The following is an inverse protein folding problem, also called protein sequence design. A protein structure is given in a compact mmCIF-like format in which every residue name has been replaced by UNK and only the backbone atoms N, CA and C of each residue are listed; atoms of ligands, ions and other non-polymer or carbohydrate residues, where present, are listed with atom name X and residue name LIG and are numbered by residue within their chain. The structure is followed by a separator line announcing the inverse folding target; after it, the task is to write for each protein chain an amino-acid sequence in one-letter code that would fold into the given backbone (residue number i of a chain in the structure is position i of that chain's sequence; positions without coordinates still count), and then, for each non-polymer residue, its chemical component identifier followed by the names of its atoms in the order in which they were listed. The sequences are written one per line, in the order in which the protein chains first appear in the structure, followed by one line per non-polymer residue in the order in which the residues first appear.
data_IF_852854413155
#
_entry.id   IF_852854413155
#
_cell.length_a   1.000
_cell.length_b   1.000
_cell.length_c   1.000
_cell.angle_alpha   90.00
_cell.angle_beta   90.00
_cell.angle_gamma   90.00
#
_symmetry.space_group_name_H-M   'P 1'
#
loop_
_entity.id
_entity.type
_entity.pdbx_description
1 polymer ?
#
# COMPACT_ATOMS: atom_id res chain seq x y z
N UNK A 1 11.61 -5.92 -19.50
CA UNK A 1 11.99 -5.30 -17.97
C UNK A 1 10.41 -6.27 -17.23
N UNK A 2 10.33 -6.98 -15.89
CA UNK A 2 9.37 -6.98 -15.26
C UNK A 2 9.06 -5.96 -14.75
N UNK A 3 7.59 -6.24 -14.67
CA UNK A 3 6.73 -5.35 -13.80
C UNK A 3 6.54 -5.55 -12.41
N UNK A 4 6.49 -4.44 -11.81
CA UNK A 4 6.79 -4.69 -10.27
C UNK A 4 5.49 -5.22 -10.06
N UNK A 5 6.04 -6.72 -9.05
CA UNK A 5 4.90 -7.68 -8.51
C UNK A 5 3.50 -7.23 -8.31
N UNK A 6 3.81 -5.99 -7.35
CA UNK A 6 2.93 -4.82 -6.58
C UNK A 6 1.88 -4.43 -7.95
N UNK A 7 2.46 -3.62 -8.59
CA UNK A 7 1.65 -3.20 -9.82
C UNK A 7 1.00 -4.33 -11.08
N UNK A 8 1.75 -5.49 -11.30
CA UNK A 8 1.19 -6.47 -11.58
C UNK A 8 -0.01 -6.94 -10.98
N UNK A 9 0.04 -7.24 -9.61
CA UNK A 9 -1.05 -7.58 -9.31
C UNK A 9 -2.14 -7.00 -9.33
N UNK A 10 -2.37 -5.58 -9.30
CA UNK A 10 -3.14 -4.17 -9.26
C UNK A 10 -4.01 -4.66 -10.51
N UNK A 11 -3.11 -4.96 -11.66
CA UNK A 11 -3.64 -4.97 -13.09
C UNK A 11 -4.57 -6.50 -13.02
N UNK A 12 -4.06 -7.21 -12.40
CA UNK A 12 -4.46 -8.78 -12.15
C UNK A 12 -5.91 -8.85 -11.46
N UNK A 13 -6.21 -7.71 -10.69
CA UNK A 13 -7.44 -7.74 -9.35
C UNK A 13 -8.55 -7.87 -9.79
N UNK A 14 -9.49 -8.90 -9.44
CA UNK A 14 -10.37 -9.00 -10.09
C UNK A 14 -11.38 -8.42 -10.86
N UNK A 15 -12.09 -8.68 -11.89
CA UNK A 15 -12.64 -7.40 -12.39
C UNK A 15 -13.37 -6.87 -11.70
N UNK A 16 -14.53 -7.31 -10.96
CA UNK A 16 -15.80 -6.61 -10.52
C UNK A 16 -15.11 -6.02 -9.07
N UNK A 17 -13.71 -5.82 -9.14
CA UNK A 17 -12.79 -4.97 -7.55
C UNK A 17 -12.94 -3.47 -8.45
N UNK A 18 -13.22 -2.76 -7.37
CA UNK A 18 -13.08 -1.04 -7.89
C UNK A 18 -11.81 -0.52 -7.59
N UNK A 19 -11.55 0.80 -7.79
CA UNK A 19 -10.01 0.91 -7.45
C UNK A 19 -9.41 0.76 -6.22
N UNK A 20 -9.73 1.02 -5.09
CA UNK A 20 -9.12 0.82 -4.21
C UNK A 20 -9.13 -0.88 -3.58
N UNK A 21 -10.51 -0.98 -4.04
CA UNK A 21 -10.05 -3.32 -4.33
C UNK A 21 -8.85 -3.50 -4.68
N UNK A 22 -8.73 -3.12 -5.88
CA UNK A 22 -7.71 -3.68 -7.06
C UNK A 22 -6.38 -2.91 -6.12
N UNK A 23 -6.02 -1.63 -5.60
CA UNK A 23 -4.84 -1.78 -5.32
C UNK A 23 -4.88 -2.41 -3.86
N UNK A 24 -6.06 -2.39 -3.00
CA UNK A 24 -6.07 -3.65 -1.63
C UNK A 24 -5.19 -4.93 -1.89
N UNK A 25 -5.93 -5.40 -3.56
CA UNK A 25 -5.39 -6.70 -4.05
C UNK A 25 -3.75 -6.88 -4.15
N UNK A 26 -3.16 -5.74 -4.59
CA UNK A 26 -2.08 -5.21 -5.23
C UNK A 26 -0.74 -5.35 -3.78
N UNK A 27 -1.74 -4.58 -2.60
CA UNK A 27 -0.81 -4.29 -1.55
C UNK A 27 -0.58 -5.68 -0.43
N UNK A 28 -1.87 -6.83 -0.75
CA UNK A 28 -2.04 -7.77 -0.06
C UNK A 28 -0.55 -8.91 -0.79
N UNK A 29 -0.53 -8.94 -2.32
CA UNK A 29 0.66 -9.69 -2.51
C UNK A 29 2.10 -8.98 -2.04
N UNK A 30 2.22 -7.74 -2.11
CA UNK A 30 3.53 -7.09 -2.01
C UNK A 30 4.15 -7.42 -0.51
N UNK A 31 3.17 -6.92 0.61
CA UNK A 31 3.16 -7.25 1.99
C UNK A 31 3.53 -9.37 2.06
N UNK A 32 2.67 -9.73 1.61
CA UNK A 32 3.26 -11.21 1.56
C UNK A 32 4.41 -11.40 1.14
N UNK A 33 4.92 -10.82 -0.13
CA UNK A 33 6.46 -11.35 -0.18
C UNK A 33 7.04 -10.85 0.98
N UNK A 34 7.10 -9.54 1.33
CA UNK A 34 8.15 -8.86 2.28
C UNK A 34 7.36 -10.13 3.88
N UNK A 35 6.40 -10.71 4.27
CA UNK A 35 6.46 -11.79 5.22
C UNK A 35 7.08 -12.87 5.09
N UNK A 36 7.45 -13.09 3.90
CA UNK A 36 8.59 -14.48 3.42
C UNK A 36 9.54 -14.23 3.60
N UNK A 37 9.90 -12.75 3.83
CA UNK A 37 11.61 -12.66 3.82
C UNK A 37 11.60 -11.96 5.24
N UNK A 38 10.54 -11.91 5.70
CA UNK A 38 10.29 -12.01 7.24
C UNK A 38 11.40 -11.10 7.94
N UNK A 39 12.19 -11.40 9.01
CA UNK A 39 12.91 -9.73 9.72
C UNK A 39 14.37 -9.54 8.78
N UNK A 40 14.69 -10.11 7.68
CA UNK A 40 15.47 -9.70 6.87
C UNK A 40 14.72 -8.37 6.43
N UNK A 41 13.24 -8.60 5.99
CA UNK A 41 13.02 -7.77 5.33
C UNK A 41 12.58 -6.28 6.27
N UNK A 42 11.82 -6.39 6.96
CA UNK A 42 12.28 -5.38 8.21
C UNK A 42 13.02 -4.57 8.80
N UNK A 43 14.16 -5.72 8.92
CA UNK A 43 15.70 -4.82 8.63
C UNK A 43 15.94 -4.17 8.11
N UNK A 44 15.66 -4.23 6.61
CA UNK A 44 16.29 -3.31 5.87
C UNK A 44 15.39 -2.12 5.53
N UNK A 45 13.88 -2.23 5.87
CA UNK A 45 13.06 -1.31 6.40
C UNK A 45 13.96 -0.29 7.00
N UNK A 46 14.03 -0.82 8.31
CA UNK A 46 14.26 0.07 9.31
C UNK A 46 15.66 1.07 9.41
N UNK A 47 16.52 -0.10 8.51
CA UNK A 47 17.87 0.82 7.84
C UNK A 47 18.13 1.89 7.18
N UNK A 48 16.92 1.50 6.04
CA UNK A 48 16.25 2.87 4.95
C UNK A 48 15.37 3.87 5.79
N UNK A 49 14.87 3.95 6.84
CA UNK A 49 13.64 4.39 7.87
C UNK A 49 14.82 5.42 8.61
N UNK A 50 15.89 4.68 9.13
CA UNK A 50 16.73 5.35 9.97
C UNK A 50 17.76 6.40 9.09
N UNK A 51 18.04 6.09 7.78
CA UNK A 51 18.95 7.10 7.52
C UNK A 51 17.89 7.94 6.22
N UNK A 52 18.16 9.71 6.35
CA UNK A 52 18.05 10.86 5.43
C UNK A 52 17.57 10.34 4.32
N UNK A 53 19.03 9.82 4.08
CA UNK A 53 19.39 9.89 2.11
C UNK A 53 18.99 8.72 1.75
N UNK A 54 18.81 7.29 2.54
CA UNK A 54 18.05 5.92 2.08
C UNK A 54 16.71 6.75 2.24
N UNK A 55 15.95 7.13 3.37
CA UNK A 55 14.66 7.51 2.80
C UNK A 55 14.11 8.34 1.80
N UNK A 56 14.87 9.41 1.62
CA UNK A 56 14.74 10.43 0.60
C UNK A 56 14.32 9.32 -0.79
N UNK A 57 15.24 8.57 -1.21
CA UNK A 57 15.03 7.77 -2.23
C UNK A 57 14.16 6.92 -2.00
N UNK A 58 13.43 6.24 -1.09
CA UNK A 58 12.64 5.62 -0.55
C UNK A 58 11.19 6.49 -1.15
N UNK A 59 11.05 7.61 -0.82
CA UNK A 59 10.53 8.76 -1.17
C UNK A 59 9.86 8.64 -2.60
N UNK A 60 11.29 8.54 -3.22
CA UNK A 60 11.55 8.86 -4.85
C UNK A 60 10.47 7.49 -5.34
N UNK A 61 11.14 6.04 -5.04
CA UNK A 61 10.69 4.70 -5.56
C UNK A 61 8.75 4.91 -5.23
N UNK A 62 8.68 5.88 -4.07
CA UNK A 62 7.27 5.62 -3.49
C UNK A 62 6.45 6.22 -4.41
N UNK A 63 6.68 7.22 -4.92
CA UNK A 63 5.85 8.39 -6.24
C UNK A 63 6.21 7.43 -7.09
N UNK A 64 7.17 7.00 -8.02
CA UNK A 64 7.11 6.36 -9.60
C UNK A 64 6.33 4.80 -9.12
N UNK A 65 5.60 4.66 -7.89
CA UNK A 65 5.16 3.12 -7.48
C UNK A 65 3.74 3.32 -7.71
N UNK A 66 3.87 5.06 -7.14
CA UNK A 66 2.15 5.65 -6.88
C UNK A 66 1.43 5.84 -8.89
N UNK A 67 2.75 6.34 -9.36
CA UNK A 67 2.17 6.39 -11.00
C UNK A 67 2.09 5.31 -11.80
N UNK A 68 2.87 4.57 -11.67
CA UNK A 68 3.00 2.47 -11.57
C UNK A 68 1.36 2.38 -11.89
N UNK A 69 0.86 2.61 -10.67
CA UNK A 69 -0.25 1.92 -10.36
C UNK A 69 -1.54 2.89 -10.60
N UNK A 70 -1.23 3.67 -10.78
CA UNK A 70 -2.36 4.92 -11.78
C UNK A 70 -2.57 4.56 -13.01
N UNK A 71 -1.29 4.14 -13.99
CA UNK A 71 -1.47 3.46 -14.95
C UNK A 71 -2.48 2.10 -15.28
N UNK A 72 -1.60 1.42 -14.10
CA UNK A 72 -2.44 -0.07 -14.22
C UNK A 72 -4.23 0.36 -14.26
N UNK A 73 -4.46 1.22 -13.53
CA UNK A 73 -6.14 1.34 -12.82
C UNK A 73 -6.66 2.12 -13.83
N UNK A 74 -6.08 2.96 -14.39
CA UNK A 74 -6.36 3.53 -16.01
C UNK A 74 -6.86 2.54 -16.74
N UNK A 75 -5.76 1.57 -17.34
CA UNK A 75 -5.89 0.53 -17.86
C UNK A 75 -6.99 -0.70 -17.25
N UNK A 76 -7.74 -0.58 -16.36
CA UNK A 76 -8.46 -1.25 -15.48
C UNK A 76 -10.09 -0.62 -15.93
N UNK A 77 -9.78 1.25 -16.61
CA UNK A 77 -11.02 1.49 -16.94
C UNK A 77 -10.93 2.84 -15.94
N UNK A 78 -10.30 2.86 -14.78
CA UNK A 78 -10.57 4.02 -13.59
C UNK A 78 -10.54 4.88 -13.93
N UNK A 79 -10.63 6.12 -14.42
CA UNK A 79 -11.08 7.21 -14.67
C UNK A 79 -10.15 8.47 -13.28
N UNK A 80 -9.62 9.44 -13.54
CA UNK A 80 -9.71 10.45 -12.57
C UNK A 80 -10.06 11.40 -12.13
N UNK A 81 -10.28 11.25 -11.04
CA UNK A 81 -9.13 11.81 -10.29
C UNK A 81 -9.13 10.58 -9.29
N UNK A 82 -10.05 9.27 -9.57
CA UNK A 82 -10.18 7.82 -8.81
C UNK A 82 -9.04 7.36 -9.13
N UNK A 83 -8.44 7.24 -9.91
CA UNK A 83 -6.87 6.45 -10.35
C UNK A 83 -6.12 7.11 -9.48
N UNK A 84 -5.81 8.42 -9.45
CA UNK A 84 -4.97 8.94 -8.86
C UNK A 84 -5.28 8.89 -6.95
N UNK A 85 -6.41 9.13 -6.69
CA UNK A 85 -6.49 8.92 -5.19
C UNK A 85 -6.49 7.47 -4.97
N UNK A 86 -6.74 6.39 -5.35
CA UNK A 86 -6.71 5.46 -4.93
C UNK A 86 -5.43 5.08 -4.80
N UNK A 87 -4.02 5.48 -6.11
CA UNK A 87 -2.79 4.91 -6.00
C UNK A 87 -2.16 5.73 -4.92
N UNK A 88 -2.18 7.09 -4.63
CA UNK A 88 -1.69 7.98 -3.31
C UNK A 88 -2.22 7.08 -2.12
N UNK A 89 -3.17 6.91 -1.85
CA UNK A 89 -3.96 6.23 -0.08
C UNK A 89 -3.75 4.79 -0.06
N UNK A 90 -2.85 4.05 -1.78
CA UNK A 90 -2.34 2.83 -1.30
C UNK A 90 -1.03 3.41 -0.73
N UNK A 91 -0.28 3.83 -1.55
CA UNK A 91 1.38 4.37 -1.21
C UNK A 91 0.90 4.45 0.27
N UNK A 92 -0.02 5.31 1.27
CA UNK A 92 0.04 6.18 2.17
C UNK A 92 -0.07 4.89 3.28
N UNK A 93 -0.95 3.84 2.87
CA UNK A 93 -1.21 2.88 3.67
C UNK A 93 -0.32 2.09 3.50
N UNK A 94 0.48 1.91 2.81
CA UNK A 94 1.66 1.02 2.71
C UNK A 94 2.71 1.72 3.79
N UNK A 95 2.96 3.05 3.60
CA UNK A 95 4.13 3.61 4.68
C UNK A 95 3.70 3.64 6.24
N UNK A 96 2.34 3.61 6.36
CA UNK A 96 2.04 3.75 7.78
C UNK A 96 2.15 2.02 8.59
N UNK A 97 1.44 0.79 7.37
CA UNK A 97 1.37 -0.26 7.97
C UNK A 97 3.57 -0.78 8.13
N UNK A 98 3.96 -0.40 6.97
CA UNK A 98 5.29 -0.40 6.71
C UNK A 98 6.01 -0.09 8.28
N UNK A 99 5.75 1.44 8.79
CA UNK A 99 5.85 2.02 10.21
C UNK A 99 5.65 1.39 10.85
N UNK A 100 4.31 0.66 11.31
CA UNK A 100 4.02 0.02 12.62
C UNK A 100 4.65 -1.48 12.15
N UNK A 101 4.76 -2.23 10.87
CA UNK A 101 5.39 -3.02 10.99
C UNK A 101 7.13 -3.41 11.82
N UNK A 102 7.68 -2.31 11.16
CA UNK A 102 9.40 -2.37 12.08
C UNK A 102 8.94 -2.16 13.27
N UNK A 103 8.23 -1.14 13.73
CA UNK A 103 8.06 -1.24 15.58
C UNK A 103 7.33 -1.79 16.15
N UNK A 104 6.89 -2.74 15.78
CA UNK A 104 5.80 -3.66 16.73
C UNK A 104 6.36 -5.15 16.74
N UNK A 105 6.40 -5.23 18.32
CA UNK A 105 6.98 -5.98 19.17
C UNK A 105 6.12 -7.00 19.31
N UNK A 106 5.10 -7.11 18.42
CA UNK A 106 4.06 -8.04 18.44
C UNK A 106 4.13 -9.21 17.41
N UNK A 107 5.44 -8.97 16.26
CA UNK A 107 5.57 -9.59 15.34
C UNK A 107 3.89 -10.25 14.21
N UNK A 108 3.11 -8.69 14.32
CA UNK A 108 2.15 -9.39 13.20
C UNK A 108 2.50 -9.46 12.15
N UNK A 109 2.30 -10.12 11.27
CA UNK A 109 3.03 -10.09 9.56
C UNK A 109 2.49 -8.75 8.97
N UNK A 110 3.31 -8.20 7.96
CA UNK A 110 2.80 -6.82 7.52
C UNK A 110 1.45 -7.24 6.48
N UNK A 111 1.06 -8.06 6.03
CA UNK A 111 0.38 -7.96 5.47
C UNK A 111 -0.91 -8.00 6.10
N UNK A 112 -1.01 -8.36 7.48
CA UNK A 112 -2.32 -8.38 8.38
C UNK A 112 -2.45 -6.69 9.02
N UNK A 113 -0.79 -5.98 9.06
CA UNK A 113 -0.85 -4.71 9.33
C UNK A 113 -1.49 -3.80 7.80
N UNK A 114 -1.05 -4.41 7.09
CA UNK A 114 -1.84 -3.71 5.79
C UNK A 114 -3.66 -3.67 5.42
N UNK A 115 -3.75 -4.86 6.06
CA UNK A 115 -5.12 -4.87 6.22
C UNK A 115 -5.95 -4.05 7.20
N UNK A 116 -4.85 -3.76 8.46
CA UNK A 116 -6.11 -3.13 9.23
C UNK A 116 -5.46 -1.45 9.02
N UNK A 117 -4.83 -1.16 8.12
CA UNK A 117 -4.18 0.31 7.81
C UNK A 117 -5.58 0.86 6.80
N UNK A 118 -5.98 -0.40 6.05
CA UNK A 118 -7.20 -0.23 4.67
C UNK A 118 -8.27 -0.19 5.41
N UNK A 119 -8.52 -0.63 6.24
CA UNK A 119 -9.55 -0.86 7.42
C UNK A 119 -9.81 0.46 7.79
N UNK A 120 -8.90 1.08 8.11
CA UNK A 120 -8.90 2.76 9.42
C UNK A 120 -9.13 3.44 7.91
N UNK A 121 -8.20 3.00 6.68
CA UNK A 121 -8.73 4.34 5.35
C UNK A 121 -10.19 4.61 5.11
N UNK A 122 -10.59 3.41 4.77
CA UNK A 122 -11.97 3.23 4.75
C UNK A 122 -12.98 3.78 5.55
N UNK A 123 -12.65 3.64 6.89
CA UNK A 123 -13.32 4.32 8.00
C UNK A 123 -12.99 5.71 8.22
N UNK A 124 -11.47 6.28 7.77
CA UNK A 124 -11.90 7.74 7.74
C UNK A 124 -12.41 8.47 6.52
N UNK A 125 -12.89 7.41 5.86
CA UNK A 125 -13.02 8.15 4.46
C UNK A 125 -14.69 8.10 4.42
N UNK A 126 -15.16 7.53 5.01
CA UNK A 126 -16.58 7.21 5.40
C UNK A 126 -17.09 8.29 5.71
N UNK A 127 -18.32 8.73 5.62
CA UNK A 127 -19.12 9.73 6.27
C UNK A 127 -19.70 9.36 7.23
N UNK A 128 -20.41 8.06 7.04
CA UNK A 128 -20.64 7.33 8.01
C UNK A 128 -20.29 7.44 9.68
N UNK A 129 -19.09 7.31 9.53
CA UNK A 129 -17.81 6.39 10.40
C UNK A 129 -18.19 8.11 11.62
N UNK A 130 -18.60 9.21 11.05
CA UNK A 130 -18.75 10.95 12.28
C UNK A 130 -19.97 10.55 12.79
N UNK A 131 -21.30 10.28 11.73
CA UNK A 131 -22.31 10.13 12.40
C UNK A 131 -22.44 9.29 13.76
N UNK A 132 -21.75 8.47 13.83
CA UNK A 132 -22.36 7.58 14.68
C UNK A 132 -21.63 7.84 16.39
N UNK A 133 -21.19 9.45 15.94
CA UNK A 133 -20.67 9.65 17.42
C UNK A 133 -21.21 10.53 18.08
N UNK A 134 -21.87 10.30 19.16
CA UNK A 134 -22.87 10.97 20.32
C UNK A 134 -21.77 12.38 20.28
#
# INVERSE_FOLDING_TARGET
MAEEPFVAAVREAPLAAGALDAVSYGLTVLAAGFDEEGEQAARRFRIVRASPQLWERQLIKFASLAEAVERALRGRGVGDPAAILAAESGITALRVASDRWVADTKEKPLRQLVAEVLAELRAVASPEASHDRP
#
